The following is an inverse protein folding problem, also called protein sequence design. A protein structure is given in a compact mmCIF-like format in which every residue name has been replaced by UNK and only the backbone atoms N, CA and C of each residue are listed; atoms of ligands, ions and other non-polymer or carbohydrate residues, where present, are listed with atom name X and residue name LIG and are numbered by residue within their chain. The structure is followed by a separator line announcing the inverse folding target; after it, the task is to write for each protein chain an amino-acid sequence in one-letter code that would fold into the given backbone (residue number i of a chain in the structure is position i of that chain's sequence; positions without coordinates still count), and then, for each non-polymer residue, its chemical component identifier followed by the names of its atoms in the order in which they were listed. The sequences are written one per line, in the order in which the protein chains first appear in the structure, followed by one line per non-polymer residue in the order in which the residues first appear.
data_IF_475696668247
#
_entry.id   IF_475696668247
#
_cell.length_a   1.000
_cell.length_b   1.000
_cell.length_c   1.000
_cell.angle_alpha   90.00
_cell.angle_beta   90.00
_cell.angle_gamma   90.00
#
_symmetry.space_group_name_H-M   'P 1'
#
loop_
_entity.id
_entity.type
_entity.pdbx_description
1 polymer ?
#
# COMPACT_ATOMS: atom_id res chain seq x y z
N UNK A 1 -1.90 9.42 -12.12
CA UNK A 1 -2.69 9.67 -10.89
C UNK A 1 -3.77 9.17 -11.11
N UNK A 2 -4.25 8.42 -9.77
CA UNK A 2 -6.03 7.96 -10.07
C UNK A 2 -6.17 8.17 -9.00
N UNK A 3 -8.18 8.57 -8.82
CA UNK A 3 -8.78 8.70 -7.96
C UNK A 3 -8.52 7.49 -6.60
N UNK A 4 -9.10 7.94 -5.32
CA UNK A 4 -8.86 7.17 -4.40
C UNK A 4 -9.98 6.38 -4.82
N UNK A 5 -11.36 6.70 -5.06
CA UNK A 5 -12.49 5.72 -5.29
C UNK A 5 -11.79 5.10 -6.61
N UNK A 6 -11.34 5.25 -7.30
CA UNK A 6 -10.88 4.17 -8.07
C UNK A 6 -9.87 3.05 -7.74
N UNK A 7 -9.04 3.50 -6.98
CA UNK A 7 -8.55 2.56 -6.02
C UNK A 7 -9.08 2.05 -5.46
N UNK A 8 -10.23 2.12 -5.00
CA UNK A 8 -10.98 1.12 -3.94
C UNK A 8 -11.35 0.21 -4.84
N UNK A 9 -12.09 0.14 -6.38
CA UNK A 9 -12.57 -0.63 -6.98
C UNK A 9 -11.55 -1.57 -7.96
N UNK A 10 -10.41 -1.20 -7.93
CA UNK A 10 -9.42 -2.19 -8.56
C UNK A 10 -9.26 -2.94 -8.00
N UNK A 11 -9.30 -4.33 -9.45
CA UNK A 11 -9.02 -5.81 -8.70
C UNK A 11 -7.77 -5.58 -7.81
N UNK A 12 -7.52 -6.57 -7.04
CA UNK A 12 -6.38 -6.43 -5.89
C UNK A 12 -4.97 -6.46 -6.82
N UNK A 13 -4.44 -7.28 -7.67
CA UNK A 13 -3.60 -7.31 -8.75
C UNK A 13 -3.32 -5.66 -9.45
N UNK A 14 -4.03 -5.26 -9.71
CA UNK A 14 -4.30 -4.04 -10.22
C UNK A 14 -4.14 -2.95 -9.21
N UNK A 15 -4.59 -2.77 -7.95
CA UNK A 15 -3.94 -2.17 -6.68
C UNK A 15 -2.65 -2.19 -6.40
N UNK A 16 -2.31 -3.54 -6.10
CA UNK A 16 -0.78 -3.79 -5.73
C UNK A 16 0.17 -3.04 -7.24
N UNK A 17 -0.02 -3.65 -8.29
CA UNK A 17 0.54 -2.67 -9.33
C UNK A 17 1.16 -1.33 -9.28
N UNK A 18 -0.13 -0.53 -8.66
CA UNK A 18 -0.07 0.64 -8.85
C UNK A 18 0.77 1.12 -7.13
N UNK A 19 0.08 0.61 -5.87
CA UNK A 19 0.87 0.64 -5.38
C UNK A 19 2.80 0.06 -5.33
N UNK A 20 3.04 -1.38 -6.07
CA UNK A 20 4.39 -1.36 -5.99
C UNK A 20 5.72 -0.81 -6.25
N UNK A 21 5.45 0.67 -6.99
CA UNK A 21 6.52 1.51 -7.44
C UNK A 21 6.75 2.77 -5.91
N UNK A 22 5.98 2.30 -4.95
CA UNK A 22 6.35 3.27 -3.87
C UNK A 22 7.70 2.76 -2.83
N UNK A 23 7.77 1.41 -2.90
CA UNK A 23 8.89 0.51 -2.18
C UNK A 23 8.70 -0.47 -2.41
N UNK A 24 10.06 -1.55 -2.50
CA UNK A 24 9.74 -2.43 -3.30
C UNK A 24 10.33 -3.59 -2.25
N UNK A 25 8.89 -3.94 -1.30
CA UNK A 25 8.17 -4.26 -0.21
C UNK A 25 7.19 -5.07 -0.28
N UNK A 26 6.96 -5.95 -0.98
CA UNK A 26 5.75 -6.96 -2.06
C UNK A 26 4.55 -7.09 -0.73
N UNK A 27 5.18 -7.47 0.63
CA UNK A 27 3.93 -7.48 1.78
C UNK A 27 3.96 -6.39 2.35
N UNK A 28 4.23 -5.03 2.22
CA UNK A 28 3.76 -4.01 2.70
C UNK A 28 2.78 -3.15 1.72
N UNK A 29 3.17 -3.71 0.66
CA UNK A 29 2.35 -2.89 -0.71
C UNK A 29 0.90 -3.85 -0.73
N UNK A 30 1.23 -4.99 -0.63
CA UNK A 30 0.09 -6.04 -0.78
C UNK A 30 -1.00 -5.50 0.63
N UNK A 31 -0.34 -5.36 1.59
CA UNK A 31 -1.40 -5.52 2.80
C UNK A 31 -1.93 -4.05 2.58
N UNK A 32 -1.37 -2.91 2.28
CA UNK A 32 -2.03 -2.00 2.06
C UNK A 32 -3.41 -1.84 0.44
N UNK A 33 -2.72 -2.89 -0.26
CA UNK A 33 -3.72 -3.29 -1.35
C UNK A 33 -5.28 -4.10 -0.51
N UNK A 34 -4.55 -4.82 0.67
CA UNK A 34 -5.80 -5.44 1.22
C UNK A 34 -6.54 -4.68 2.25
N UNK A 35 -5.54 -3.21 2.64
CA UNK A 35 -6.78 -2.96 3.57
C UNK A 35 -7.71 -1.46 3.02
N UNK A 36 -7.79 -1.65 1.61
CA UNK A 36 -9.18 -0.91 0.65
C UNK A 36 -10.80 -1.61 1.18
N UNK A 37 -11.58 -0.91 1.24
CA UNK A 37 -11.67 0.79 0.97
C UNK A 37 -11.23 1.85 2.23
N UNK A 38 -10.34 2.75 1.93
CA UNK A 38 -10.43 3.41 2.20
C UNK A 38 -11.17 5.11 2.64
N UNK A 39 -11.71 5.21 3.42
CA UNK A 39 -12.95 6.46 3.44
C UNK A 39 -11.93 7.96 2.90
N UNK A 40 -10.83 7.99 3.17
CA UNK A 40 -9.75 9.33 2.73
C UNK A 40 -8.69 9.15 2.37
N UNK A 41 -7.98 10.16 1.88
CA UNK A 41 -6.49 10.37 1.34
C UNK A 41 -5.46 10.11 2.59
N UNK A 42 -6.20 11.08 3.66
CA UNK A 42 -5.52 10.70 4.65
C UNK A 42 -5.57 9.35 5.47
N UNK A 43 -6.31 8.82 5.78
CA UNK A 43 -6.67 7.39 6.25
C UNK A 43 -5.47 6.20 5.14
N UNK A 44 -5.94 6.43 4.01
CA UNK A 44 -4.45 5.69 3.14
C UNK A 44 -3.11 6.16 3.51
N UNK A 45 -2.96 6.91 3.65
CA UNK A 45 -1.77 7.54 4.52
C UNK A 45 -1.08 7.00 5.69
N UNK A 46 -2.24 7.47 6.58
CA UNK A 46 -1.74 6.38 7.87
C UNK A 46 -2.14 5.14 8.23
N UNK A 47 -2.90 4.32 7.01
CA UNK A 47 -2.18 2.98 7.33
C UNK A 47 -1.18 2.90 6.47
N UNK A 48 -0.81 3.29 5.39
CA UNK A 48 0.55 3.16 4.71
C UNK A 48 1.85 3.65 5.96
N UNK A 49 1.71 4.55 6.53
CA UNK A 49 2.68 5.06 7.53
C UNK A 49 2.60 4.05 8.53
N UNK A 50 2.00 3.71 9.50
CA UNK A 50 1.31 2.89 10.30
C UNK A 50 1.70 1.37 9.62
N UNK A 51 1.87 0.56 8.30
CA UNK A 51 2.31 -0.36 7.78
C UNK A 51 4.14 -0.61 7.93
N UNK A 52 4.64 1.19 8.22
CA UNK A 52 6.40 0.78 8.01
C UNK A 52 6.48 0.94 9.31
N UNK A 53 6.15 0.71 10.45
CA UNK A 53 6.86 1.13 11.79
C UNK A 53 7.13 -0.46 12.15
N UNK A 54 6.62 -1.65 11.13
CA UNK A 54 7.24 -2.74 11.47
C UNK A 54 7.96 -3.34 10.74
N UNK A 55 9.07 -2.37 9.99
CA UNK A 55 10.07 -2.87 9.33
C UNK A 55 11.55 -2.89 9.76
N UNK A 56 12.44 -3.53 9.61
CA UNK A 56 13.27 -4.48 10.26
C UNK A 56 14.38 -4.12 9.42
N UNK A 57 15.42 -4.89 9.45
CA UNK A 57 16.60 -4.85 8.67
C UNK A 57 16.48 -6.24 7.58
N UNK A 58 15.37 -7.27 7.86
CA UNK A 58 15.16 -7.85 6.76
C UNK A 58 14.00 -7.13 5.82
N UNK A 59 13.53 -6.25 6.20
CA UNK A 59 12.47 -5.80 5.54
C UNK A 59 13.36 -4.69 3.86
N UNK A 60 14.43 -3.99 4.96
CA UNK A 60 15.54 -3.39 4.49
C UNK A 60 16.55 -3.98 3.08
N UNK A 61 16.59 -5.67 3.41
CA UNK A 61 17.80 -6.43 2.55
C UNK A 61 16.87 -6.91 1.86
N UNK A 62 15.21 -6.33 1.78
CA UNK A 62 14.14 -6.88 0.68
C UNK A 62 14.45 -5.70 -0.61
N UNK A 63 14.76 -4.18 0.04
CA UNK A 63 14.17 -3.00 -0.50
C UNK A 63 14.95 -2.16 -1.92
#
# INVERSE_FOLDING_TARGET
MIALHDLNHLPHEKALALIHPCVALPGWADALALGRPYASRDELFSTANALTQDWDEASLAQA
#
